data_IF_534266626012
#
_entry.id   IF_534266626012
#
_cell.length_a   1.000
_cell.length_b   1.000
_cell.length_c   1.000
_cell.angle_alpha   90.00
_cell.angle_beta   90.00
_cell.angle_gamma   90.00
#
_symmetry.space_group_name_H-M   'P 1'
#
loop_
_entity.id
_entity.type
_entity.pdbx_description
1 polymer ?
#
# COMPACT_ATOMS: atom_id res chain seq x y z
N UNK A 1 -8.92 -15.87 5.31
CA UNK A 1 -8.28 -16.84 4.29
C UNK A 1 -7.35 -15.71 3.29
N UNK A 2 -6.57 -16.52 2.44
CA UNK A 2 -5.79 -15.87 1.47
C UNK A 2 -6.46 -14.87 0.81
N UNK A 3 -6.56 -13.93 -0.27
CA UNK A 3 -7.18 -13.50 -1.32
C UNK A 3 -8.48 -12.51 -1.03
N UNK A 4 -8.55 -12.44 0.68
CA UNK A 4 -9.86 -11.49 0.95
C UNK A 4 -9.08 -10.40 1.01
N UNK A 5 -10.22 -9.39 0.61
CA UNK A 5 -9.98 -7.87 1.27
C UNK A 5 -11.11 -7.78 2.21
N UNK A 6 -10.72 -7.53 3.73
CA UNK A 6 -11.36 -6.81 4.62
C UNK A 6 -11.87 -5.10 4.55
N UNK A 7 -12.78 -4.71 4.37
CA UNK A 7 -12.86 -3.62 4.55
C UNK A 7 -13.42 -2.80 6.15
N UNK A 8 -12.40 -1.78 6.46
CA UNK A 8 -12.68 -1.10 7.80
C UNK A 8 -13.32 0.20 7.56
N UNK A 9 -14.19 0.85 7.84
CA UNK A 9 -15.36 1.76 7.59
C UNK A 9 -15.16 2.40 9.19
N UNK A 10 -15.79 3.70 9.41
CA UNK A 10 -16.02 4.38 10.28
C UNK A 10 -15.64 6.02 10.31
N UNK A 11 -16.21 6.58 11.60
CA UNK A 11 -16.12 8.17 11.09
C UNK A 11 -14.72 7.94 11.45
N UNK A 12 -14.28 10.06 10.84
CA UNK A 12 -12.84 10.43 10.84
C UNK A 12 -12.65 10.26 12.34
N UNK A 13 -11.81 9.57 13.13
CA UNK A 13 -10.86 9.91 14.33
C UNK A 13 -11.58 8.62 14.66
N UNK A 14 -12.33 7.55 14.50
CA UNK A 14 -11.98 6.09 15.74
C UNK A 14 -11.49 5.26 16.05
N UNK A 15 -10.31 5.82 15.34
CA UNK A 15 -9.09 4.93 15.82
C UNK A 15 -8.97 3.58 14.36
N UNK A 16 -9.34 4.13 13.88
CA UNK A 16 -9.45 3.20 11.81
C UNK A 16 -7.75 3.15 11.44
N UNK A 17 -7.20 4.02 11.85
CA UNK A 17 -5.31 3.75 11.48
C UNK A 17 -4.34 3.28 12.77
N UNK A 18 -5.06 3.60 13.55
CA UNK A 18 -4.40 3.17 15.33
C UNK A 18 -4.81 1.91 15.67
N UNK A 19 -5.69 1.12 14.67
CA UNK A 19 -5.74 -0.39 14.76
C UNK A 19 -4.89 -0.74 13.35
N UNK A 20 -4.37 0.01 11.81
CA UNK A 20 -3.35 -0.20 11.00
C UNK A 20 -2.12 -0.53 12.03
N UNK A 21 -1.82 0.02 12.66
CA UNK A 21 -0.98 0.54 13.70
C UNK A 21 -0.60 -0.84 14.50
N UNK A 22 -1.64 -1.15 15.10
CA UNK A 22 -1.64 -2.13 15.85
C UNK A 22 -1.27 -3.50 15.63
N UNK A 23 -1.38 -3.82 14.29
CA UNK A 23 -0.93 -4.97 13.29
C UNK A 23 0.70 -4.89 13.03
N UNK A 24 1.06 -3.56 12.99
CA UNK A 24 2.73 -3.36 12.94
C UNK A 24 3.45 -3.55 14.74
N UNK A 25 2.23 -3.16 15.78
CA UNK A 25 3.03 -3.38 17.02
C UNK A 25 3.30 -1.98 17.09
N UNK A 26 2.79 -1.32 16.46
CA UNK A 26 3.28 0.45 17.05
C UNK A 26 2.48 0.73 17.72
N UNK A 27 1.45 0.44 18.40
CA UNK A 27 0.61 1.02 19.23
C UNK A 27 0.09 -0.06 20.36
N UNK A 28 0.28 0.11 21.43
CA UNK A 28 0.08 -0.99 22.44
C UNK A 28 -1.53 -1.39 22.23
N UNK A 29 -1.72 -2.79 22.11
CA UNK A 29 -3.13 -3.44 22.38
C UNK A 29 -3.62 -4.19 23.27
N UNK A 30 -4.74 -4.73 23.72
CA UNK A 30 -5.12 -5.75 24.76
C UNK A 30 -5.89 -6.70 23.80
N UNK A 31 -5.06 -7.99 24.02
CA UNK A 31 -5.95 -9.70 23.53
C UNK A 31 -4.66 -10.28 22.38
N UNK A 32 -5.46 -10.48 21.32
CA UNK A 32 -4.16 -11.50 20.26
C UNK A 32 -4.34 -11.03 19.64
N UNK A 33 -3.62 -10.70 18.57
CA UNK A 33 -3.10 -10.68 16.83
C UNK A 33 -2.46 -11.78 16.10
N UNK A 34 -3.28 -12.65 15.82
CA UNK A 34 -2.41 -13.62 14.91
C UNK A 34 -1.96 -14.09 13.63
N UNK A 35 -1.36 -14.07 12.77
CA UNK A 35 -1.23 -14.42 11.47
C UNK A 35 -0.47 -15.99 11.36
N UNK A 36 -1.16 -16.46 10.39
CA UNK A 36 -1.32 -18.20 10.54
C UNK A 36 -0.59 -18.77 11.92
N UNK A 37 -1.30 -18.65 12.76
CA UNK A 37 -1.14 -19.07 14.28
C UNK A 37 -0.38 -18.41 15.04
N UNK A 38 0.27 -18.05 14.58
CA UNK A 38 1.70 -17.01 15.19
C UNK A 38 1.77 -16.02 15.54
N UNK A 39 1.82 -15.25 17.03
CA UNK A 39 1.38 -14.04 17.50
C UNK A 39 2.05 -13.00 17.23
N UNK A 40 1.42 -12.16 16.69
CA UNK A 40 2.66 -11.00 16.02
C UNK A 40 2.69 -9.99 17.14
N UNK A 41 2.86 -10.11 18.45
CA UNK A 41 3.56 -9.44 19.54
C UNK A 41 4.50 -10.19 19.96
N UNK A 42 4.84 -11.32 19.69
CA UNK A 42 5.84 -12.40 20.40
C UNK A 42 7.01 -12.20 18.88
N UNK A 43 6.71 -11.67 18.14
CA UNK A 43 7.95 -11.49 16.76
C UNK A 43 8.56 -10.61 17.00
N UNK A 44 9.78 -10.88 16.35
CA UNK A 44 10.96 -9.80 16.19
C UNK A 44 10.11 -8.48 15.36
N UNK A 45 10.69 -7.69 15.69
CA UNK A 45 10.69 -6.45 14.16
C UNK A 45 10.53 -6.67 12.81
N UNK A 46 11.44 -7.56 12.77
CA UNK A 46 12.22 -8.29 11.63
C UNK A 46 11.71 -9.38 10.83
N UNK A 47 10.81 -9.91 11.84
CA UNK A 47 9.81 -10.99 11.54
C UNK A 47 9.17 -10.03 10.59
N UNK A 48 8.14 -9.30 11.95
CA UNK A 48 6.79 -9.04 11.84
C UNK A 48 6.97 -8.17 10.26
N UNK A 49 7.70 -7.43 9.42
CA UNK A 49 8.52 -7.14 8.33
C UNK A 49 8.43 -7.75 7.26
N UNK A 50 8.60 -9.08 7.01
CA UNK A 50 8.31 -10.33 6.63
C UNK A 50 6.80 -11.00 6.47
N UNK A 51 5.85 -10.42 7.41
CA UNK A 51 4.65 -10.92 7.27
C UNK A 51 3.86 -9.90 6.60
N UNK A 52 3.93 -8.52 7.47
CA UNK A 52 2.78 -7.37 7.10
C UNK A 52 3.19 -5.99 6.11
N UNK A 53 2.87 -5.85 5.49
CA UNK A 53 3.10 -4.50 4.51
C UNK A 53 1.81 -3.86 4.79
N UNK A 54 2.21 -2.31 5.28
CA UNK A 54 1.67 -1.21 5.62
C UNK A 54 1.69 -0.19 4.28
N UNK A 55 0.74 0.21 4.32
CA UNK A 55 0.66 1.28 3.76
C UNK A 55 -0.09 2.95 4.58
N UNK A 56 0.78 3.64 4.83
CA UNK A 56 -0.08 4.76 5.40
C UNK A 56 -0.47 5.83 4.61
N UNK A 57 -1.40 6.67 5.56
CA UNK A 57 -2.33 7.71 4.70
C UNK A 57 -1.40 8.54 4.14
N UNK A 58 -0.32 9.01 4.66
CA UNK A 58 0.66 9.94 3.75
C UNK A 58 1.85 9.04 3.44
N UNK A 59 2.07 8.85 2.43
CA UNK A 59 2.78 8.14 1.53
C UNK A 59 4.46 8.76 1.79
N UNK A 60 5.86 8.47 2.27
CA UNK A 60 7.00 8.82 2.32
C UNK A 60 7.68 8.04 1.03
N UNK A 61 8.42 8.90 0.05
CA UNK A 61 8.99 8.27 -0.72
C UNK A 61 10.08 8.70 -0.75
N UNK A 62 11.22 7.71 -0.95
CA UNK A 62 12.76 8.14 -0.81
C UNK A 62 13.10 8.52 -1.63
N UNK A 63 14.01 9.54 -1.47
CA UNK A 63 14.95 9.80 -2.74
C UNK A 63 15.92 9.14 -3.67
N UNK A 64 15.10 8.60 -4.74
CA UNK A 64 16.06 8.14 -5.75
C UNK A 64 14.82 8.21 -6.51
N UNK A 65 15.02 6.90 -7.74
CA UNK A 65 14.42 6.73 -9.03
C UNK A 65 13.06 6.56 -8.36
N UNK A 66 12.07 6.52 -9.34
CA UNK A 66 10.86 6.04 -9.97
C UNK A 66 10.91 4.09 -9.37
N UNK A 67 12.16 3.73 -10.50
CA UNK A 67 12.45 2.12 -9.92
C UNK A 67 13.12 1.86 -9.07
N UNK A 68 13.40 2.70 -8.27
CA UNK A 68 14.22 2.23 -7.02
C UNK A 68 13.27 2.66 -5.77
N UNK A 69 12.15 3.46 -5.59
CA UNK A 69 11.09 3.25 -5.07
C UNK A 69 10.17 2.59 -5.12
N UNK A 70 9.68 1.77 -6.28
CA UNK A 70 8.36 0.55 -6.46
C UNK A 70 9.74 -0.45 -5.93
N UNK A 71 11.09 -1.16 -6.32
CA UNK A 71 12.02 -2.11 -6.18
C UNK A 71 12.59 -2.13 -5.04
N UNK A 72 12.92 -1.46 -4.43
CA UNK A 72 14.04 -1.56 -2.76
C UNK A 72 14.97 -2.27 -2.92
N UNK A 73 15.63 -2.14 -4.48
CA UNK A 73 16.55 -2.91 -4.71
C UNK A 73 16.37 -4.29 -4.90
N UNK A 74 15.37 -5.00 -5.25
CA UNK A 74 15.17 -5.90 -6.04
C UNK A 74 15.22 -5.95 -7.67
N UNK A 75 15.50 -6.83 -7.92
CA UNK A 75 15.64 -6.95 -9.23
C UNK A 75 13.61 -7.35 -10.14
N UNK A 76 14.19 -6.86 -11.00
CA UNK A 76 13.01 -6.76 -12.22
C UNK A 76 12.30 -5.53 -12.74
N UNK A 77 11.05 -5.75 -13.21
CA UNK A 77 10.56 -4.85 -13.89
C UNK A 77 9.48 -4.46 -13.24
N UNK A 78 9.41 -2.70 -12.42
CA UNK A 78 8.49 -2.37 -11.75
C UNK A 78 7.46 -1.86 -12.40
N UNK A 79 6.91 -1.98 -14.41
CA UNK A 79 6.38 -1.82 -14.69
C UNK A 79 4.53 -2.55 -14.99
N UNK A 80 4.66 -3.63 -14.41
CA UNK A 80 3.74 -4.50 -13.84
C UNK A 80 3.02 -3.83 -12.45
N UNK A 81 3.71 -3.33 -11.73
CA UNK A 81 2.50 -2.40 -10.46
C UNK A 81 2.36 -1.33 -10.59
N UNK A 82 3.00 -0.53 -11.62
CA UNK A 82 3.31 0.65 -12.11
C UNK A 82 1.57 0.77 -12.86
N UNK A 83 1.70 -0.31 -13.53
CA UNK A 83 0.31 -0.72 -14.50
C UNK A 83 -0.93 -0.28 -13.47
N UNK A 84 -0.72 -1.55 -12.52
CA UNK A 84 -1.70 -1.72 -11.75
C UNK A 84 -2.45 -0.70 -10.96
N UNK A 85 -1.53 0.16 -10.65
CA UNK A 85 -2.13 1.33 -9.63
C UNK A 85 -2.08 2.74 -11.08
N UNK A 86 -2.32 2.52 -12.13
CA UNK A 86 -2.64 3.15 -13.12
C UNK A 86 -1.61 4.66 -13.39
N UNK A 87 -0.19 4.08 -13.25
CA UNK A 87 0.98 5.14 -13.07
C UNK A 87 1.85 5.02 -13.95
N UNK A 88 1.84 3.95 -15.00
CA UNK A 88 2.66 3.94 -16.10
C UNK A 88 2.83 4.60 -16.72
N UNK A 89 1.70 5.39 -17.73
CA UNK A 89 1.38 6.26 -18.91
C UNK A 89 1.72 7.57 -18.48
N UNK A 90 1.67 7.70 -16.67
CA UNK A 90 2.30 9.11 -16.65
C UNK A 90 4.05 8.96 -16.29
N UNK A 91 4.67 7.61 -15.85
CA UNK A 91 5.53 7.70 -15.68
C UNK A 91 6.65 7.58 -17.32
N UNK A 92 6.21 7.18 -18.31
CA UNK A 92 6.09 6.75 -19.45
C UNK A 92 6.39 8.17 -20.28
N UNK A 93 5.72 9.24 -19.51
CA UNK A 93 5.49 10.67 -20.59
C UNK A 93 6.90 11.63 -19.53
N UNK A 94 7.03 11.06 -18.32
CA UNK A 94 8.49 11.55 -17.90
C UNK A 94 9.69 11.65 -18.70
N UNK A 95 10.63 12.82 -18.82
CA UNK A 95 11.59 12.75 -19.49
C UNK A 95 12.46 11.33 -19.45
N UNK A 96 12.87 11.14 -18.30
CA UNK A 96 13.66 10.06 -17.76
C UNK A 96 13.03 8.41 -17.23
N UNK A 97 11.71 8.52 -17.65
CA UNK A 97 11.00 7.64 -17.30
C UNK A 97 11.01 7.20 -15.88
N UNK A 98 11.90 5.36 -15.52
CA UNK A 98 11.37 4.49 -14.29
C UNK A 98 12.84 5.66 -14.18
N UNK A 99 13.78 6.01 -14.63
CA UNK A 99 15.21 7.06 -13.68
C UNK A 99 14.89 8.43 -13.27
N UNK A 100 13.44 8.53 -13.65
CA UNK A 100 13.10 10.21 -13.13
C UNK A 100 13.02 10.54 -11.42
N UNK A 101 13.78 10.93 -10.75
CA UNK A 101 14.36 11.08 -9.71
C UNK A 101 13.24 11.63 -9.01
N UNK A 102 12.50 11.26 -7.28
CA UNK A 102 11.85 11.74 -6.77
C UNK A 102 11.94 11.77 -5.10
N UNK A 103 11.28 12.29 -4.75
CA UNK A 103 11.55 12.43 -2.97
C UNK A 103 12.95 13.72 -2.33
N UNK A 104 12.79 14.22 -1.97
CA UNK A 104 14.16 15.62 -1.55
C UNK A 104 15.28 15.36 -2.97
N UNK A 105 14.75 16.92 -3.60
CA UNK A 105 15.83 17.33 -4.68
C UNK A 105 15.41 16.84 -5.80
N UNK A 106 14.12 15.90 -6.22
CA UNK A 106 13.57 15.36 -6.69
C UNK A 106 12.54 16.30 -7.87
N UNK A 107 11.76 15.61 -8.83
CA UNK A 107 10.99 15.98 -9.41
C UNK A 107 9.67 15.71 -7.98
N UNK A 108 8.46 16.83 -7.65
CA UNK A 108 7.66 16.70 -7.52
C UNK A 108 6.30 15.97 -7.86
N UNK A 109 6.17 14.97 -7.49
CA UNK A 109 4.86 13.99 -7.43
C UNK A 109 3.66 15.18 -7.01
N UNK A 110 2.57 14.88 -7.57
CA UNK A 110 1.05 15.57 -6.94
C UNK A 110 1.30 13.96 -5.89
N UNK A 111 0.02 14.76 -5.05
CA UNK A 111 -0.20 14.00 -3.86
C UNK A 111 -0.58 12.55 -4.70
N UNK A 112 -1.85 12.28 -5.50
CA UNK A 112 -2.35 10.96 -5.93
C UNK A 112 -1.19 10.27 -6.92
N UNK A 113 -0.42 10.84 -7.12
CA UNK A 113 1.10 10.10 -7.88
C UNK A 113 1.99 9.54 -6.73
N UNK A 114 2.21 10.11 -6.10
CA UNK A 114 3.05 9.93 -4.14
C UNK A 114 2.37 8.21 -3.86
N UNK A 115 1.14 8.97 -3.61
CA UNK A 115 0.19 7.76 -3.31
C UNK A 115 0.16 6.67 -4.36
N UNK A 116 -0.07 6.72 -5.15
CA UNK A 116 -0.01 5.11 -6.55
C UNK A 116 1.24 4.66 -6.22
N UNK A 117 2.42 5.66 -6.49
CA UNK A 117 3.71 5.31 -5.99
C UNK A 117 3.70 4.08 -5.10
N UNK A 118 3.51 4.72 -3.94
CA UNK A 118 3.95 4.06 -2.38
C UNK A 118 3.41 2.25 -2.39
N UNK A 119 1.73 3.02 -3.10
CA UNK A 119 0.59 1.70 -3.62
C UNK A 119 1.74 0.62 -4.49
N UNK A 120 2.50 1.30 -5.59
CA UNK A 120 3.02 0.18 -6.43
C UNK A 120 4.39 -0.47 -5.79
N UNK A 121 4.60 0.26 -4.84
CA UNK A 121 5.97 -0.35 -4.04
C UNK A 121 5.41 -1.64 -2.74
N UNK A 122 4.27 -1.40 -2.29
CA UNK A 122 3.84 -1.97 -1.50
C UNK A 122 2.92 -3.35 -2.00
N UNK A 123 2.56 -3.18 -3.24
CA UNK A 123 2.59 -5.01 -4.18
C UNK A 123 3.64 -5.15 -4.58
N UNK A 124 4.56 -4.64 -4.67
CA UNK A 124 5.93 -5.16 -5.34
C UNK A 124 6.41 -6.44 -4.23
N UNK A 125 6.10 -5.93 -2.83
CA UNK A 125 6.43 -6.34 -2.13
C UNK A 125 5.53 -6.78 -1.51
N UNK A 126 5.10 -7.92 -1.46
CA UNK A 126 4.04 -8.95 -1.23
C UNK A 126 4.24 -9.25 -0.07
N UNK A 127 3.14 -9.32 0.53
CA UNK A 127 3.34 -10.09 2.46
C UNK A 127 1.89 -10.68 2.46
N UNK A 128 2.23 -11.57 3.13
CA UNK A 128 1.11 -12.29 3.82
C UNK A 128 -0.49 -11.91 4.56
N UNK A 129 -0.20 -10.50 5.07
CA UNK A 129 -0.78 -9.64 5.22
C UNK A 129 -0.42 -8.16 4.73
N UNK A 130 -1.86 -7.61 4.32
CA UNK A 130 -1.27 -6.09 3.69
C UNK A 130 -2.60 -5.11 3.83
N UNK A 131 -1.75 -3.92 4.67
CA UNK A 131 -2.87 -2.65 5.52
C UNK A 131 -2.80 -2.05 4.61
N UNK A 132 -3.48 -1.01 3.89
CA UNK A 132 -3.42 -0.13 3.04
C UNK A 132 -4.80 1.24 3.94
N UNK A 133 -4.04 1.99 4.35
CA UNK A 133 -4.68 2.99 5.35
C UNK A 133 -5.27 4.10 4.47
N UNK A 134 -6.18 4.22 3.80
CA UNK A 134 -7.01 5.15 2.91
C UNK A 134 -6.08 5.29 1.47
N UNK A 135 -6.08 4.53 1.01
CA UNK A 135 -5.18 4.07 -0.40
C UNK A 135 -5.70 5.38 -1.83
N UNK A 136 -6.83 5.14 -1.27
CA UNK A 136 -7.51 6.25 -2.84
C UNK A 136 -8.14 7.34 -2.30
N UNK A 137 -7.61 8.00 -1.21
CA UNK A 137 -8.27 9.41 -0.66
C UNK A 137 -7.76 10.39 -1.70
N UNK A 138 -6.65 10.28 -2.45
CA UNK A 138 -6.60 11.26 -3.68
C UNK A 138 -6.46 10.90 -5.05
N UNK A 139 -7.57 9.48 -5.11
CA UNK A 139 -7.70 9.34 -6.29
C UNK A 139 -9.17 9.68 -7.07
N UNK A 140 -9.48 9.69 -8.50
CA UNK A 140 -10.43 10.10 -8.96
C UNK A 140 -11.46 8.54 -8.87
N UNK A 141 -12.77 8.45 -8.75
CA UNK A 141 -13.50 7.17 -8.97
C UNK A 141 -12.94 5.84 -9.69
N UNK A 142 -12.84 6.42 -10.79
CA UNK A 142 -12.49 5.41 -12.09
C UNK A 142 -10.95 4.94 -11.89
N UNK A 143 -10.04 5.84 -11.93
CA UNK A 143 -8.94 5.73 -11.48
C UNK A 143 -8.95 4.55 -10.17
N UNK A 144 -9.95 4.79 -8.85
CA UNK A 144 -9.86 4.16 -7.80
C UNK A 144 -10.32 2.40 -8.07
N UNK A 145 -11.42 2.13 -8.56
CA UNK A 145 -12.58 1.17 -9.69
C UNK A 145 -11.29 0.45 -10.08
N UNK A 146 -10.70 0.74 -11.01
CA UNK A 146 -9.71 0.55 -12.06
C UNK A 146 -8.71 -0.48 -11.33
N UNK A 147 -7.99 0.24 -10.16
CA UNK A 147 -6.51 -0.18 -8.94
C UNK A 147 -7.40 -1.50 -8.23
N UNK A 148 -8.68 -1.12 -7.99
CA UNK A 148 -9.24 -2.02 -6.70
C UNK A 148 -9.43 -3.34 -7.56
N UNK A 149 -9.54 -3.25 -8.75
CA UNK A 149 -9.62 -4.32 -9.62
C UNK A 149 -8.25 -5.32 -9.96
N UNK A 150 -7.51 -4.37 -10.15
CA UNK A 150 -6.05 -4.90 -10.15
C UNK A 150 -5.61 -5.74 -8.55
N UNK A 151 -5.67 -4.47 -7.47
CA UNK A 151 -5.67 -5.34 -6.13
C UNK A 151 -6.15 -6.57 -5.99
N UNK A 152 -7.41 -6.79 -6.54
CA UNK A 152 -8.22 -7.75 -6.35
C UNK A 152 -7.21 -9.16 -6.79
N UNK A 153 -6.49 -8.96 -7.94
CA UNK A 153 -6.06 -9.79 -8.94
C UNK A 153 -4.73 -9.98 -8.14
N UNK A 154 -3.66 -9.32 -8.03
CA UNK A 154 -2.25 -9.09 -7.63
C UNK A 154 -2.49 -9.69 -6.16
N UNK A 155 -2.85 -9.58 -5.04
CA UNK A 155 -3.03 -9.71 -3.77
C UNK A 155 -3.74 -10.90 -3.80
N UNK A 156 -3.81 -11.66 -4.39
CA UNK A 156 -4.41 -13.54 -4.52
C UNK A 156 -3.99 -14.41 -3.31
N UNK A 157 -2.53 -13.70 -2.51
CA UNK A 157 -2.30 -14.66 -1.93
C UNK A 157 -1.77 -13.96 -0.77
N UNK A 158 -2.49 -13.00 -0.68
CA UNK A 158 -2.33 -12.23 0.86
C UNK A 158 -4.20 -11.66 1.66
N UNK A 159 -4.02 -11.84 2.55
CA UNK A 159 -5.59 -10.99 3.55
C UNK A 159 -4.87 -9.49 3.07
N UNK A 160 -5.66 -8.84 2.57
CA UNK A 160 -5.99 -7.46 2.37
C UNK A 160 -6.84 -6.23 3.33
N UNK A 161 -5.81 -5.59 4.05
CA UNK A 161 -6.92 -4.86 5.42
C UNK A 161 -7.27 -3.30 4.61
N UNK A 162 -8.44 -2.99 4.01
CA UNK A 162 -8.33 -1.77 3.71
C UNK A 162 -8.98 -0.75 4.10
N UNK A 163 -8.34 0.32 5.00
CA UNK A 163 -8.53 1.53 5.59
C UNK A 163 -9.49 2.25 5.16
N UNK A 164 -10.71 3.17 5.10
CA UNK A 164 -11.11 3.85 4.33
C UNK A 164 -12.61 4.35 4.79
N UNK A 165 -12.77 5.91 4.55
CA UNK A 165 -13.46 6.59 4.87
C UNK A 165 -15.07 6.55 3.83
N UNK A 166 -14.35 5.88 3.05
CA UNK A 166 -16.02 5.83 1.96
C UNK A 166 -16.34 4.56 1.23
N UNK A 167 -15.54 3.43 1.80
CA UNK A 167 -15.82 2.27 1.95
C UNK A 167 -17.25 1.89 1.23
N UNK A 168 -18.34 2.78 1.57
CA UNK A 168 -19.80 2.67 1.91
C UNK A 168 -20.39 2.25 0.21
N UNK A 169 -19.84 2.54 -0.79
CA UNK A 169 -20.79 3.00 -2.05
C UNK A 169 -19.78 2.47 -3.30
N UNK A 170 -18.99 1.42 -3.76
CA UNK A 170 -18.20 0.66 -4.58
C UNK A 170 -17.86 -0.83 -4.64
N UNK A 171 -17.97 -1.28 -3.34
CA UNK A 171 -17.03 -2.41 -3.25
C UNK A 171 -17.87 -3.72 -2.82
N UNK A 172 -19.68 -3.90 -2.39
CA UNK A 172 -19.87 -4.52 -1.74
C UNK A 172 -21.06 -5.28 -2.92
#
# INVERSE_FOLDING_TARGET
>A
CRGQIIGITGPVACGKSTLGKAFLCEQPYGGSIRLDGRELAELSPWERTGLVGYLGHDPELFSGTIRENVLLGDTGDPMDYLRAVCLDGEVAAMTEGLETRVGTGGVRLSGGQAQRLALARTLAHQRPLLILDDPFSALDRATETEIFAHLRRLAADSVVILISHQIGRAHV
#
